data_IF_609089322216
#
_entry.id   IF_609089322216
#
_cell.length_a   1.000
_cell.length_b   1.000
_cell.length_c   1.000
_cell.angle_alpha   90.00
_cell.angle_beta   90.00
_cell.angle_gamma   90.00
#
_symmetry.space_group_name_H-M   'P 1'
#
loop_
_entity.id
_entity.type
_entity.pdbx_description
1 polymer ?
#
# COMPACT_ATOMS: atom_id res chain seq x y z
N UNK A 1 -15.26 -2.42 8.61
CA UNK A 1 -14.44 -2.04 9.80
C UNK A 1 -12.67 -2.59 10.01
N UNK A 2 -12.46 -3.89 9.55
CA UNK A 2 -10.64 -4.26 8.51
C UNK A 2 -10.32 -3.89 8.08
N UNK A 3 -11.09 -3.65 6.14
CA UNK A 3 -10.79 -3.03 5.22
C UNK A 3 -10.99 -1.49 5.52
N UNK A 4 -11.14 -0.59 6.34
CA UNK A 4 -11.09 0.54 7.10
C UNK A 4 -10.08 0.62 7.43
N UNK A 5 -9.58 0.00 8.48
CA UNK A 5 -8.37 0.05 8.97
C UNK A 5 -7.02 0.11 8.19
N UNK A 6 -7.04 -1.02 7.53
CA UNK A 6 -6.20 -1.34 6.28
C UNK A 6 -6.15 -0.14 5.35
N UNK A 7 -6.98 0.23 4.55
CA UNK A 7 -7.09 1.90 3.94
C UNK A 7 -6.68 2.71 4.53
N UNK A 8 -6.60 3.53 5.78
CA UNK A 8 -5.86 4.38 6.99
C UNK A 8 -4.58 4.00 7.01
N UNK A 9 -4.21 2.56 7.09
CA UNK A 9 -2.68 2.43 6.61
C UNK A 9 -2.24 2.80 5.56
N UNK A 10 -2.83 2.19 4.12
CA UNK A 10 -2.69 3.10 2.83
C UNK A 10 -2.74 4.45 3.05
N UNK A 11 -3.21 5.02 3.81
CA UNK A 11 -3.78 6.67 4.07
C UNK A 11 -2.20 7.32 3.98
N UNK A 12 -1.72 6.81 5.35
CA UNK A 12 -0.51 6.78 6.07
C UNK A 12 0.89 6.84 5.17
N UNK A 13 0.69 6.04 4.04
CA UNK A 13 2.09 5.37 3.51
C UNK A 13 1.62 6.30 2.23
N UNK A 14 0.80 6.82 1.97
CA UNK A 14 0.58 7.76 0.47
C UNK A 14 0.78 9.13 0.92
N UNK A 15 0.34 9.23 2.10
CA UNK A 15 0.57 10.86 3.25
C UNK A 15 2.14 10.84 3.10
N UNK A 16 3.09 10.05 3.60
CA UNK A 16 4.20 9.33 3.75
C UNK A 16 5.15 9.70 2.54
N UNK A 17 4.83 9.32 1.29
CA UNK A 17 5.36 9.30 0.19
C UNK A 17 5.49 10.86 -0.45
N UNK A 18 4.42 11.50 -0.24
CA UNK A 18 3.82 12.42 -0.92
C UNK A 18 4.78 13.87 0.21
N UNK A 19 4.80 13.90 1.22
CA UNK A 19 5.31 14.31 2.11
C UNK A 19 6.92 14.63 2.13
N UNK A 20 7.59 13.01 1.82
CA UNK A 20 8.71 12.84 1.59
C UNK A 20 9.42 13.27 0.35
N UNK A 21 8.44 13.28 -0.40
CA UNK A 21 9.13 13.70 -2.21
C UNK A 21 9.24 15.25 -1.81
N UNK A 22 8.26 16.08 -1.32
CA UNK A 22 8.52 17.58 -0.81
C UNK A 22 9.86 17.96 0.09
N UNK A 23 10.03 17.00 1.28
CA UNK A 23 11.18 16.95 1.78
C UNK A 23 12.28 17.05 0.89
N UNK A 24 12.70 15.93 -0.19
CA UNK A 24 13.80 15.46 -0.98
C UNK A 24 13.87 16.91 -1.85
N UNK A 25 12.60 17.49 -2.45
CA UNK A 25 12.65 18.90 -3.26
C UNK A 25 13.47 19.87 -2.48
N UNK A 26 13.31 20.21 -1.30
CA UNK A 26 13.52 21.14 -0.52
C UNK A 26 15.22 21.05 -0.11
N UNK A 27 15.52 19.70 -0.34
CA UNK A 27 17.00 18.71 0.42
C UNK A 27 17.83 19.29 -1.05
N UNK A 28 17.02 19.06 -2.43
CA UNK A 28 17.96 19.58 -3.69
C UNK A 28 18.70 21.32 -3.30
N UNK A 29 17.46 21.91 -2.86
CA UNK A 29 17.74 23.65 -2.80
C UNK A 29 18.50 24.08 -2.31
N UNK A 30 18.32 23.49 -0.39
CA UNK A 30 19.25 24.07 0.59
C UNK A 30 19.73 23.06 1.04
N UNK A 31 20.39 21.82 0.52
CA UNK A 31 21.18 21.15 1.30
C UNK A 31 21.04 20.73 2.00
N UNK A 32 22.38 20.82 3.21
CA UNK A 32 22.30 20.74 4.94
C UNK A 32 21.42 21.77 5.61
N UNK A 33 20.89 22.61 4.80
CA UNK A 33 20.60 23.75 5.90
C UNK A 33 18.96 23.56 6.36
N UNK A 34 18.38 22.45 5.68
CA UNK A 34 17.26 21.66 6.19
C UNK A 34 17.70 20.93 7.00
N UNK A 35 18.46 20.54 7.63
CA UNK A 35 18.87 19.45 8.59
C UNK A 35 18.48 20.29 9.76
N UNK A 36 17.23 20.05 10.20
CA UNK A 36 16.68 20.25 11.74
C UNK A 36 16.83 19.45 12.82
N UNK A 37 17.40 19.77 13.80
CA UNK A 37 18.03 19.39 15.66
C UNK A 37 16.59 18.35 15.77
N UNK A 38 17.16 16.98 16.29
CA UNK A 38 15.86 16.56 16.35
C UNK A 38 14.76 16.55 17.73
N UNK A 39 13.94 16.98 17.26
CA UNK A 39 12.51 17.45 17.91
C UNK A 39 12.20 16.45 18.34
N UNK A 40 11.89 15.44 17.62
CA UNK A 40 11.10 14.08 18.14
C UNK A 40 11.65 12.93 18.80
N UNK A 41 10.97 12.07 19.98
CA UNK A 41 12.03 11.05 20.41
C UNK A 41 12.09 10.19 19.10
N UNK A 42 13.31 9.22 19.79
CA UNK A 42 14.15 8.71 18.75
C UNK A 42 13.21 7.16 18.53
N UNK A 43 12.67 6.66 19.39
CA UNK A 43 11.62 6.46 19.39
C UNK A 43 10.40 5.82 18.24
N UNK A 44 10.58 7.33 17.54
CA UNK A 44 9.45 7.98 16.56
C UNK A 44 10.40 7.28 15.00
N UNK A 45 11.51 7.07 14.85
CA UNK A 45 12.32 6.88 13.83
C UNK A 45 12.17 7.64 13.31
N UNK A 46 11.65 8.82 13.26
CA UNK A 46 11.54 10.18 11.94
C UNK A 46 12.76 11.44 12.47
N UNK A 47 12.98 11.39 11.74
CA UNK A 47 13.95 13.05 11.05
C UNK A 47 12.97 14.30 11.49
N UNK A 48 13.17 15.15 12.38
CA UNK A 48 12.12 16.50 12.27
C UNK A 48 12.45 17.35 10.56
N UNK A 49 13.00 17.41 9.88
CA UNK A 49 12.73 17.83 8.58
C UNK A 49 11.98 17.05 8.10
N UNK A 50 11.75 15.60 7.77
CA UNK A 50 11.12 14.84 7.01
C UNK A 50 9.31 14.85 7.50
N UNK A 51 9.85 14.86 9.09
CA UNK A 51 8.47 14.94 9.74
C UNK A 51 7.36 16.43 9.89
N UNK A 52 7.93 17.37 9.19
CA UNK A 52 7.77 18.13 9.00
C UNK A 52 6.84 18.27 7.27
N UNK A 53 7.67 17.76 6.85
CA UNK A 53 7.27 17.93 5.37
C UNK A 53 6.05 16.79 5.39
N UNK A 54 5.99 15.68 6.24
CA UNK A 54 5.01 14.72 6.34
C UNK A 54 3.79 15.30 6.66
N UNK A 55 3.81 16.22 8.03
CA UNK A 55 2.65 17.15 8.67
C UNK A 55 2.25 18.05 7.54
N UNK A 56 3.17 18.50 7.54
CA UNK A 56 2.64 19.55 5.84
C UNK A 56 1.76 18.83 4.56
N UNK A 57 2.00 18.14 4.24
CA UNK A 57 1.59 17.34 3.20
C UNK A 57 0.25 16.74 3.95
N UNK A 58 0.39 16.06 4.79
CA UNK A 58 -1.05 15.46 5.88
C UNK A 58 -2.23 16.67 5.92
N UNK A 59 -1.93 17.98 6.57
CA UNK A 59 -2.65 18.77 6.44
C UNK A 59 -3.37 19.09 5.06
N UNK A 60 -2.95 19.19 4.25
CA UNK A 60 -2.99 19.49 2.43
C UNK A 60 -4.42 18.33 2.10
N UNK A 61 -3.96 17.15 2.83
CA UNK A 61 -4.46 15.66 2.57
C UNK A 61 -5.88 16.52 3.19
N UNK A 62 -5.89 16.78 4.86
CA UNK A 62 -7.42 16.92 5.50
C UNK A 62 -8.05 18.03 4.54
N UNK A 63 -7.13 19.49 4.44
CA UNK A 63 -7.85 20.37 3.59
C UNK A 63 -8.73 19.87 2.44
N UNK A 64 -7.88 18.96 1.13
CA UNK A 64 -8.77 18.48 0.25
C UNK A 64 -9.98 17.67 1.05
N UNK A 65 -9.84 17.07 2.18
CA UNK A 65 -11.16 16.31 2.77
C UNK A 65 -12.01 17.00 2.97
N UNK A 66 -11.65 18.14 3.57
CA UNK A 66 -12.62 19.33 4.15
C UNK A 66 -13.38 20.30 2.52
N UNK A 67 -12.75 20.59 1.70
CA UNK A 67 -13.26 20.87 0.37
C UNK A 67 -14.33 20.30 -0.14
N UNK A 68 -14.23 18.77 -0.33
CA UNK A 68 -14.93 17.78 -0.82
C UNK A 68 -14.08 16.97 -2.37
N UNK A 69 -14.27 15.66 -2.81
CA UNK A 69 -13.80 15.14 -3.62
C UNK A 69 -14.18 15.78 -5.00
N UNK A 70 -14.83 16.57 -5.58
CA UNK A 70 -15.08 17.41 -6.50
C UNK A 70 -13.90 17.87 -7.14
N UNK A 71 -12.90 18.69 -6.55
CA UNK A 71 -11.63 19.10 -6.76
C UNK A 71 -10.63 17.57 -7.84
N UNK A 72 -10.90 16.93 -7.02
CA UNK A 72 -9.83 15.75 -7.48
C UNK A 72 -9.81 15.19 -8.73
N UNK A 73 -11.00 15.28 -9.70
CA UNK A 73 -11.19 14.59 -10.67
C UNK A 73 -10.73 15.44 -11.97
N UNK A 74 -10.04 17.04 -11.81
CA UNK A 74 -9.23 17.18 -12.07
C UNK A 74 -7.51 17.10 -12.24
N UNK A 75 -7.14 16.82 -10.55
CA UNK A 75 -5.89 16.62 -10.86
C UNK A 75 -5.61 14.91 -10.81
N UNK A 76 -6.73 13.99 -11.72
CA UNK A 76 -6.75 12.69 -11.89
C UNK A 76 -6.23 12.57 -13.43
N UNK A 77 -6.96 13.78 -14.08
CA UNK A 77 -6.60 13.88 -15.86
C UNK A 77 -5.22 14.33 -15.93
N UNK A 78 -4.14 15.62 -15.27
CA UNK A 78 -3.10 15.60 -14.92
C UNK A 78 -2.42 14.59 -14.50
N UNK A 79 -2.76 13.98 -13.82
CA UNK A 79 -1.67 12.25 -13.08
C UNK A 79 -1.80 11.52 -14.31
N UNK A 80 -2.91 11.33 -15.86
CA UNK A 80 -3.43 9.98 -15.93
C UNK A 80 -1.92 10.79 -17.37
N UNK A 81 -1.65 11.97 -17.70
CA UNK A 81 -1.04 12.03 -18.78
C UNK A 81 0.56 12.31 -17.86
N UNK A 82 0.57 12.62 -16.95
CA UNK A 82 2.13 13.23 -16.88
C UNK A 82 2.97 11.29 -16.37
N UNK A 83 1.97 10.80 -15.69
CA UNK A 83 3.13 9.63 -15.14
C UNK A 83 3.11 8.45 -15.91
N UNK A 84 2.66 8.51 -16.89
CA UNK A 84 3.22 7.36 -17.95
C UNK A 84 4.29 8.12 -18.43
N UNK A 85 4.07 9.39 -19.13
CA UNK A 85 5.08 10.04 -19.87
C UNK A 85 6.63 10.03 -18.94
N UNK A 86 6.50 10.34 -17.54
CA UNK A 86 7.56 10.12 -16.82
C UNK A 86 8.16 8.88 -16.68
N UNK A 87 6.94 7.87 -16.14
CA UNK A 87 7.70 6.05 -16.86
C UNK A 87 8.45 5.86 -17.89
N UNK A 88 7.82 6.23 -18.98
CA UNK A 88 8.47 6.47 -20.52
C UNK A 88 9.82 6.74 -20.58
N UNK A 89 9.74 7.77 -20.06
CA UNK A 89 11.14 8.61 -19.95
C UNK A 89 12.43 8.22 -19.21
N UNK A 90 11.31 7.60 -17.74
CA UNK A 90 12.24 7.03 -17.16
C UNK A 90 13.16 5.26 -17.33
N UNK A 91 12.54 4.89 -18.38
CA UNK A 91 12.58 3.67 -18.92
C UNK A 91 13.61 3.80 -20.25
N UNK A 92 13.37 4.95 -20.76
CA UNK A 92 14.30 5.38 -21.76
C UNK A 92 15.34 5.46 -21.62
N UNK A 93 15.74 6.37 -20.00
CA UNK A 93 17.28 6.38 -19.72
C UNK A 93 17.67 5.09 -18.87
N UNK A 94 16.81 4.58 -18.27
CA UNK A 94 17.71 3.37 -18.06
C UNK A 94 18.00 2.18 -18.77
N UNK A 95 17.60 2.33 -19.73
CA UNK A 95 18.10 1.65 -21.30
C UNK A 95 19.04 1.86 -21.79
N UNK A 96 19.20 3.36 -22.09
CA UNK A 96 20.08 4.11 -22.37
C UNK A 96 21.19 3.70 -21.60
N UNK A 97 21.38 4.25 -20.03
CA UNK A 97 22.50 4.34 -19.19
C UNK A 97 22.97 2.70 -18.74
N UNK A 98 22.36 1.72 -19.16
CA UNK A 98 22.44 0.58 -19.03
C UNK A 98 23.11 0.05 -20.86
N UNK A 99 23.43 0.56 -21.68
CA UNK A 99 23.64 -0.16 -22.57
C UNK A 99 23.31 -0.72 -23.51
N UNK A 100 21.39 -0.52 -23.21
CA UNK A 100 20.89 -1.44 -24.05
C UNK A 100 19.25 -2.06 -22.30
N UNK A 101 18.54 -3.37 -22.87
CA UNK A 101 17.74 -4.07 -22.25
C UNK A 101 18.67 -5.21 -22.34
N UNK A 102 19.64 -5.70 -23.09
CA UNK A 102 20.39 -6.75 -23.25
C UNK A 102 21.06 -7.19 -21.68
N UNK A 103 21.68 -5.87 -20.91
CA UNK A 103 22.57 -6.08 -19.61
C UNK A 103 21.89 -6.39 -18.73
N UNK A 104 20.67 -6.12 -18.79
CA UNK A 104 19.73 -5.81 -17.71
C UNK A 104 18.75 -7.52 -17.94
N UNK A 105 18.70 -7.62 -19.00
CA UNK A 105 17.60 -9.13 -19.24
C UNK A 105 18.48 -10.35 -19.11
N UNK A 106 19.77 -10.16 -19.13
CA UNK A 106 20.90 -11.58 -18.94
C UNK A 106 21.38 -11.11 -17.50
N UNK A 107 20.92 -10.63 -16.70
CA UNK A 107 21.38 -10.82 -15.42
C UNK A 107 20.79 -12.49 -14.92
N UNK A 108 21.63 -12.86 -14.02
CA UNK A 108 21.34 -14.53 -13.25
C UNK A 108 20.11 -14.20 -12.21
N UNK A 109 19.32 -15.36 -12.64
CA UNK A 109 18.63 -15.77 -11.38
C UNK A 109 19.48 -15.32 -9.94
N UNK A 110 18.98 -14.52 -8.96
CA UNK A 110 19.43 -14.96 -7.45
C UNK A 110 19.16 -16.14 -6.88
N UNK A 111 17.95 -16.75 -7.47
CA UNK A 111 17.53 -17.79 -6.80
C UNK A 111 18.90 -18.58 -7.31
N UNK A 112 19.27 -19.84 -6.55
CA UNK A 112 20.10 -21.28 -6.23
C UNK A 112 19.05 -22.30 -6.90
N UNK A 113 18.18 -22.84 -6.35
CA UNK A 113 16.96 -23.41 -6.97
C UNK A 113 15.67 -23.18 -7.51
N UNK A 114 14.68 -23.85 -8.16
CA UNK A 114 13.86 -23.60 -8.57
C UNK A 114 12.98 -23.75 -7.22
N UNK A 115 13.13 -24.44 -6.52
CA UNK A 115 12.30 -24.49 -4.65
C UNK A 115 12.34 -23.28 -4.26
N UNK A 116 13.35 -22.52 -4.61
CA UNK A 116 13.67 -21.10 -3.77
C UNK A 116 13.02 -20.08 -4.22
N UNK A 117 12.51 -20.08 -5.33
CA UNK A 117 11.80 -19.56 -6.41
C UNK A 117 10.47 -19.35 -5.76
N UNK A 118 9.83 -20.95 -5.85
CA UNK A 118 8.21 -21.37 -5.75
C UNK A 118 7.89 -20.74 -4.06
N UNK A 119 8.90 -21.01 -3.26
CA UNK A 119 9.22 -20.19 -2.05
C UNK A 119 9.09 -19.09 -1.59
N UNK A 120 9.47 -18.22 -2.19
CA UNK A 120 9.06 -16.82 -2.84
C UNK A 120 8.10 -16.16 -3.65
N UNK A 121 7.78 -16.95 -4.39
CA UNK A 121 6.94 -16.25 -5.45
C UNK A 121 5.79 -16.82 -4.92
N UNK A 122 5.01 -17.72 -4.15
CA UNK A 122 3.85 -17.77 -3.42
C UNK A 122 3.28 -16.67 -2.43
N UNK A 123 4.36 -16.36 -1.56
CA UNK A 123 4.18 -14.84 -0.48
C UNK A 123 4.16 -13.85 -1.16
N UNK A 124 5.22 -13.23 -2.15
CA UNK A 124 5.23 -12.56 -3.03
C UNK A 124 3.63 -12.03 -3.71
N UNK A 125 3.34 -13.28 -4.26
CA UNK A 125 2.08 -12.85 -4.94
C UNK A 125 1.08 -12.50 -4.09
N UNK A 126 1.22 -13.29 -3.02
CA UNK A 126 0.13 -13.10 -1.84
C UNK A 126 -0.31 -11.67 -1.67
N UNK A 127 1.52 -11.45 -1.45
CA UNK A 127 1.62 -9.59 -0.78
C UNK A 127 1.00 -8.74 -2.01
N UNK A 128 1.25 -9.05 -3.44
CA UNK A 128 0.73 -8.30 -4.25
C UNK A 128 -0.89 -8.08 -4.34
N UNK A 129 -1.43 -9.38 -4.81
CA UNK A 129 -3.07 -9.49 -4.11
C UNK A 129 -3.26 -9.17 -3.18
N UNK A 130 -2.79 -9.07 -2.28
CA UNK A 130 -3.09 -8.69 -0.99
C UNK A 130 -2.99 -6.45 -1.44
N UNK A 131 -1.88 -5.98 -1.81
CA UNK A 131 -1.61 -4.67 -1.75
C UNK A 131 -3.26 -3.92 -2.75
N UNK A 132 -3.84 -4.84 -3.33
CA UNK A 132 -5.22 -4.77 -4.23
C UNK A 132 -6.36 -5.34 -3.20
N UNK A 133 -6.43 -5.96 -2.34
CA UNK A 133 -7.32 -6.49 -1.58
C UNK A 133 -8.45 -5.40 -1.17
N UNK A 134 -7.96 -4.34 0.02
CA UNK A 134 -8.87 -3.40 -0.02
C UNK A 134 -9.41 -2.71 -1.21
N UNK A 135 -8.67 -2.45 -2.17
CA UNK A 135 -9.28 -1.57 -3.47
C UNK A 135 -10.90 -2.23 -3.87
N UNK A 136 -10.29 -3.76 -4.12
CA UNK A 136 -10.80 -5.10 -4.85
C UNK A 136 -12.70 -5.23 -3.84
N UNK A 137 -11.98 -5.31 -2.27
CA UNK A 137 -13.35 -5.12 -1.23
C UNK A 137 -14.49 -4.62 -1.41
N UNK A 138 -13.61 -2.76 -2.36
CA UNK A 138 -14.35 -1.57 -2.22
C UNK A 138 -14.80 -1.05 -3.56
N UNK A 139 -14.57 -2.06 -4.60
CA UNK A 139 -14.94 -1.33 -5.92
C UNK A 139 -16.50 -1.13 -6.15
N UNK A 140 -17.49 -2.13 -4.82
CA UNK A 140 -19.32 -1.54 -4.61
C UNK A 140 -19.25 -0.06 -4.28
N UNK A 141 -18.05 0.92 -3.69
CA UNK A 141 -18.24 2.39 -3.36
C UNK A 141 -18.65 2.59 -4.56
N UNK A 142 -17.60 2.65 -5.71
CA UNK A 142 -17.92 3.32 -6.65
C UNK A 142 -18.56 3.11 -7.98
N UNK A 143 -18.33 1.43 -7.85
CA UNK A 143 -19.50 1.45 -9.14
C UNK A 143 -21.16 1.26 -9.01
N UNK A 144 -21.61 1.61 -7.99
CA UNK A 144 -22.88 2.24 -7.73
C UNK A 144 -23.68 3.26 -8.09
N UNK A 145 -22.05 4.26 -8.82
CA UNK A 145 -22.69 5.24 -9.63
C UNK A 145 -21.90 5.14 -11.11
N UNK A 146 -21.68 3.83 -11.47
CA UNK A 146 -21.10 3.51 -12.68
C UNK A 146 -22.44 3.32 -13.32
N UNK A 147 -22.77 3.99 -15.36
CA UNK A 147 -23.89 3.59 -15.90
C UNK A 147 -23.96 2.24 -16.10
N UNK A 148 -23.27 1.77 -15.95
CA UNK A 148 -23.78 -0.07 -16.41
C UNK A 148 -22.63 -0.77 -15.77
N UNK A 149 -22.99 -1.99 -16.16
CA UNK A 149 -22.11 -3.23 -15.71
C UNK A 149 -20.99 -3.39 -16.42
N UNK A 150 -21.20 -3.09 -17.90
CA UNK A 150 -19.88 -3.05 -19.06
C UNK A 150 -19.38 -1.96 -18.70
N UNK A 151 -20.09 -0.98 -18.40
CA UNK A 151 -19.09 -0.26 -18.53
C UNK A 151 -17.47 -0.04 -17.05
N UNK A 152 -18.62 -0.50 -16.18
CA UNK A 152 -17.36 -0.85 -14.94
C UNK A 152 -16.30 -1.39 -15.38
N UNK A 153 -16.77 -3.05 -15.99
CA UNK A 153 -15.97 -4.22 -16.26
C UNK A 153 -15.07 -3.55 -17.69
N UNK A 154 -15.36 -3.07 -18.54
CA UNK A 154 -14.33 -2.42 -19.28
C UNK A 154 -14.00 -1.03 -19.02
N UNK A 155 -14.13 -0.18 -18.13
CA UNK A 155 -13.25 0.63 -17.34
C UNK A 155 -11.98 0.02 -16.63
N UNK A 156 -12.15 -0.60 -15.94
CA UNK A 156 -11.43 -1.54 -14.82
C UNK A 156 -10.35 -2.01 -15.74
N UNK A 157 -11.07 -3.14 -16.80
CA UNK A 157 -9.95 -3.89 -17.74
C UNK A 157 -8.75 -2.61 -18.42
N UNK A 158 -9.47 -2.00 -18.79
CA UNK A 158 -8.41 -1.66 -19.83
C UNK A 158 -7.53 -0.25 -18.69
N UNK A 159 -8.47 0.39 -17.62
CA UNK A 159 -7.47 1.03 -16.41
C UNK A 159 -6.23 0.17 -15.86
N UNK A 160 -6.56 -0.73 -15.34
CA UNK A 160 -5.79 -1.73 -14.63
C UNK A 160 -4.72 -2.54 -15.40
N UNK A 161 -5.11 -3.10 -16.17
CA UNK A 161 -3.81 -4.43 -16.28
C UNK A 161 -3.31 -4.26 -17.02
N UNK A 162 -3.49 -2.67 -18.35
CA UNK A 162 -2.08 -2.45 -19.14
C UNK A 162 -1.51 -1.41 -18.41
N UNK A 163 -2.28 -0.77 -17.22
CA UNK A 163 -1.49 0.35 -16.67
C UNK A 163 -0.42 -0.75 -15.86
N UNK A 164 -0.99 -1.65 -14.93
CA UNK A 164 0.09 -2.48 -14.09
C UNK A 164 1.46 -3.23 -15.02
N UNK A 165 1.11 -3.81 -15.68
CA UNK A 165 1.76 -4.18 -16.58
C UNK A 165 3.17 -3.00 -17.16
N UNK A 166 2.19 -2.50 -17.63
CA UNK A 166 3.44 -1.24 -17.95
C UNK A 166 4.50 -0.63 -16.30
N UNK A 167 3.67 -0.24 -15.65
CA UNK A 167 4.71 0.44 -14.60
C UNK A 167 4.71 -1.09 -13.56
N UNK A 168 4.50 -1.91 -13.95
CA UNK A 168 6.00 -3.17 -13.24
C UNK A 168 6.86 -3.81 -13.65
N UNK A 169 6.70 -3.42 -15.08
CA UNK A 169 7.66 -3.29 -16.68
C UNK A 169 8.84 -3.14 -15.80
N UNK A 170 8.18 -1.34 -16.48
CA UNK A 170 9.54 -0.08 -16.01
C UNK A 170 10.11 -0.73 -14.80
N UNK A 171 9.27 -0.57 -13.70
CA UNK A 171 9.78 -0.77 -11.98
C UNK A 171 10.93 -1.73 -12.15
N UNK A 172 10.82 -3.12 -12.48
CA UNK A 172 12.06 -3.90 -12.30
C UNK A 172 13.15 -3.71 -13.83
N UNK A 173 12.69 -3.23 -14.99
CA UNK A 173 13.66 -2.57 -15.34
C UNK A 173 14.71 -1.52 -14.83
N UNK A 174 14.03 -0.54 -14.49
CA UNK A 174 14.78 0.69 -14.11
C UNK A 174 15.58 0.38 -12.44
N UNK A 175 14.65 -0.86 -11.57
CA UNK A 175 15.52 -1.33 -10.66
C UNK A 175 16.71 -2.07 -11.00
N UNK A 176 16.22 -2.88 -11.95
CA UNK A 176 17.63 -3.82 -12.26
C UNK A 176 18.69 -2.72 -12.81
N UNK A 177 18.18 -1.78 -13.79
CA UNK A 177 19.34 -0.98 -14.23
C UNK A 177 20.18 -0.06 -13.50
N UNK A 178 19.45 0.10 -12.17
CA UNK A 178 20.36 1.07 -11.01
C UNK A 178 21.56 0.31 -10.20
N UNK A 179 21.53 -1.54 -10.54
CA UNK A 179 22.15 -2.29 -9.82
C UNK A 179 23.25 -1.92 -10.45
N UNK A 180 23.32 -2.47 -12.23
CA UNK A 180 24.30 -1.90 -13.37
C UNK A 180 25.41 -0.12 -13.72
N UNK A 181 24.17 0.91 -13.19
CA UNK A 181 24.75 1.76 -13.10
C UNK A 181 25.81 2.23 -11.87
N UNK A 182 25.12 1.84 -10.54
CA UNK A 182 25.42 2.77 -9.95
C UNK A 182 26.00 1.61 -8.96
N UNK A 183 25.98 0.43 -8.82
CA UNK A 183 26.42 -1.39 -7.95
C UNK A 183 25.65 -1.28 -6.53
N UNK A 184 24.29 -0.82 -7.02
CA UNK A 184 23.44 -1.12 -6.02
C UNK A 184 22.07 -0.93 -6.28
N UNK A 185 21.34 -1.89 -5.66
CA UNK A 185 19.89 -1.69 -6.25
C UNK A 185 18.77 -0.58 -5.44
N UNK A 186 18.23 0.46 -6.50
CA UNK A 186 17.64 1.48 -5.69
C UNK A 186 16.00 1.21 -6.20
N UNK A 187 15.13 0.54 -5.50
CA UNK A 187 13.92 0.30 -5.86
C UNK A 187 12.75 1.39 -5.36
N UNK A 188 13.23 2.12 -4.99
CA UNK A 188 12.55 3.56 -4.63
C UNK A 188 12.98 4.35 -5.47
N UNK A 189 12.13 4.90 -6.32
CA UNK A 189 11.61 6.31 -7.38
C UNK A 189 11.79 7.23 -6.75
N UNK A 190 11.47 8.01 -5.40
CA UNK A 190 12.11 9.16 -4.68
C UNK A 190 13.60 8.90 -4.07
N UNK A 191 14.47 8.25 -4.25
CA UNK A 191 15.86 7.97 -3.77
C UNK A 191 16.41 8.01 -5.10
N UNK A 192 16.13 7.69 -6.10
CA UNK A 192 16.53 7.36 -7.64
C UNK A 192 16.12 8.53 -8.39
N UNK A 193 15.49 9.25 -8.22
CA UNK A 193 15.19 10.90 -8.77
C UNK A 193 16.31 11.70 -8.00
N UNK A 194 16.34 11.49 -6.66
CA UNK A 194 17.83 12.13 -5.96
C UNK A 194 18.90 12.06 -6.53
N UNK A 195 18.89 11.20 -7.54
CA UNK A 195 20.53 10.64 -7.97
C UNK A 195 20.61 11.19 -9.60
N UNK A 196 19.32 12.65 -10.06
CA UNK A 196 19.65 12.80 -11.16
C UNK A 196 20.39 14.31 -10.69
N UNK A 197 21.60 15.03 -11.49
CA UNK A 197 22.04 16.43 -11.28
C UNK A 197 20.96 17.22 -11.34
N UNK A 198 20.24 17.60 -12.56
CA UNK A 198 19.44 18.61 -12.92
C UNK A 198 18.11 18.84 -11.35
N UNK A 199 18.97 20.11 -10.78
CA UNK A 199 17.71 20.23 -9.95
C UNK A 199 16.35 20.56 -10.06
N UNK A 200 16.17 21.37 -11.10
CA UNK A 200 15.06 21.39 -11.73
C UNK A 200 14.06 20.26 -12.25
N UNK A 201 14.76 19.31 -12.77
CA UNK A 201 14.32 18.07 -12.93
C UNK A 201 14.10 17.31 -11.81
N UNK A 202 14.59 17.16 -11.07
CA UNK A 202 14.25 16.53 -9.36
C UNK A 202 12.87 17.35 -9.10
N UNK A 203 13.12 18.61 -8.73
CA UNK A 203 11.99 19.48 -7.88
C UNK A 203 10.52 18.99 -9.20
N UNK A 204 10.68 19.18 -10.20
CA UNK A 204 9.51 18.62 -11.18
C UNK A 204 8.79 17.27 -10.56
N UNK A 205 9.78 16.20 -10.41
CA UNK A 205 9.34 15.17 -10.35
C UNK A 205 8.78 14.91 -9.17
N UNK A 206 9.45 15.53 -8.14
CA UNK A 206 8.88 15.09 -6.81
C UNK A 206 7.74 16.30 -6.54
N UNK A 207 7.29 17.29 -7.18
CA UNK A 207 5.82 17.91 -7.01
C UNK A 207 5.28 17.33 -7.95
N UNK A 208 5.44 16.58 -9.07
CA UNK A 208 4.50 15.73 -9.21
C UNK A 208 4.23 13.89 -9.03
N UNK A 209 5.07 13.83 -8.13
CA UNK A 209 4.74 12.40 -7.18
C UNK A 209 4.23 13.41 -5.88
N UNK A 210 3.94 14.32 -5.37
CA UNK A 210 3.16 14.66 -4.29
C UNK A 210 1.83 14.86 -4.61
N UNK A 211 1.42 15.31 -6.33
CA UNK A 211 0.28 15.89 -6.74
C UNK A 211 -0.39 14.43 -6.80
N UNK A 212 0.17 13.91 -7.78
CA UNK A 212 -0.02 12.41 -7.87
C UNK A 212 -0.97 11.37 -6.77
N UNK A 213 0.20 11.34 -5.80
CA UNK A 213 0.21 11.05 -4.52
C UNK A 213 -1.12 11.42 -3.49
N UNK A 214 -1.13 12.59 -3.52
CA UNK A 214 -2.41 13.45 -2.90
C UNK A 214 -3.36 13.20 -3.54
N UNK A 215 -3.29 12.76 -5.28
CA UNK A 215 -4.93 12.22 -5.92
C UNK A 215 -4.96 11.07 -5.69
N UNK A 216 -3.98 9.86 -5.39
CA UNK A 216 -4.15 8.91 -4.98
C UNK A 216 -4.90 8.16 -4.43
N UNK A 217 -4.51 9.66 -3.08
CA UNK A 217 -4.87 8.77 -1.42
C UNK A 217 -6.10 9.24 -0.84
N UNK A 218 -6.45 10.48 -1.84
CA UNK A 218 -7.98 10.61 -1.56
C UNK A 218 -8.62 9.56 -2.14
N UNK A 219 -8.55 9.57 -3.41
CA UNK A 219 -9.49 8.47 -4.32
C UNK A 219 -9.45 7.24 -3.29
N UNK A 220 -8.55 6.35 -3.47
CA UNK A 220 -8.47 5.01 -3.07
C UNK A 220 -8.28 5.36 -1.49
N UNK A 221 -7.84 5.73 -0.81
CA UNK A 221 -7.23 5.56 0.95
C UNK A 221 -8.47 6.45 1.72
N UNK A 222 -9.39 7.32 1.33
CA UNK A 222 -9.83 8.06 2.62
C UNK A 222 -11.63 7.72 1.60
N UNK A 223 -11.69 7.72 0.35
CA UNK A 223 -13.18 7.71 0.30
C UNK A 223 -14.23 6.58 1.05
N UNK A 224 -12.98 4.85 0.56
CA UNK A 224 -13.76 3.68 1.53
C UNK A 224 -13.93 3.87 2.97
N UNK A 225 -13.09 4.11 3.92
CA UNK A 225 -12.95 3.79 4.93
C UNK A 225 -13.80 5.26 5.33
N UNK A 226 -13.88 6.38 4.96
CA UNK A 226 -14.86 7.51 5.19
C UNK A 226 -16.21 7.05 5.26
N UNK A 227 -16.82 6.22 4.30
CA UNK A 227 -17.88 5.35 4.24
C UNK A 227 -17.92 4.69 4.96
N UNK A 228 -17.32 4.12 5.44
CA UNK A 228 -17.27 3.08 6.55
C UNK A 228 -17.09 3.43 7.88
N UNK A 229 -16.41 4.07 8.43
CA UNK A 229 -17.00 5.03 9.74
C UNK A 229 -18.30 5.73 9.85
N UNK A 230 -18.77 6.40 8.73
CA UNK A 230 -20.09 6.36 8.93
C UNK A 230 -21.16 5.80 8.46
N UNK A 231 -21.23 4.53 8.21
CA UNK A 231 -21.83 3.44 8.07
C UNK A 231 -21.71 2.89 9.88
N UNK A 232 -20.49 2.96 9.95
CA UNK A 232 -20.64 2.21 12.14
C UNK A 232 -21.46 3.18 13.11
N UNK A 233 -21.76 4.58 12.20
CA UNK A 233 -22.21 5.42 13.65
C UNK A 233 -22.74 6.40 12.32
N UNK A 234 -23.77 6.18 11.53
CA UNK A 234 -24.58 6.90 10.76
C UNK A 234 -25.13 8.60 11.66
N UNK A 235 -25.14 8.21 12.77
CA UNK A 235 -26.19 9.77 13.51
C UNK A 235 -24.96 10.59 13.91
N UNK A 236 -23.74 10.19 13.64
CA UNK A 236 -22.42 10.74 14.17
C UNK A 236 -21.25 11.10 13.35
N UNK A 237 -21.51 10.27 12.69
CA UNK A 237 -20.07 10.39 11.69
C UNK A 237 -20.67 10.52 9.96
N UNK A 238 -19.91 11.56 9.64
CA UNK A 238 -20.31 11.68 8.38
C UNK A 238 -19.19 11.47 7.36
N UNK A 239 -19.27 11.65 5.88
CA UNK A 239 -18.38 11.14 5.47
C UNK A 239 -16.78 12.14 5.51
N UNK A 240 -17.37 13.70 5.80
CA UNK A 240 -16.04 14.26 6.11
C UNK A 240 -15.29 14.45 7.72
N UNK A 241 -16.10 13.94 8.70
CA UNK A 241 -15.61 12.93 10.04
C UNK A 241 -14.83 11.97 9.76
N UNK A 242 -15.20 11.11 9.31
CA UNK A 242 -14.77 9.87 8.71
C UNK A 242 -13.09 10.07 7.76
N UNK A 243 -12.95 10.53 7.33
CA UNK A 243 -12.35 11.38 6.47
C UNK A 243 -11.29 12.08 7.44
N UNK A 244 -11.39 12.43 8.23
CA UNK A 244 -10.61 13.19 9.71
C UNK A 244 -9.97 12.14 10.34
N UNK A 245 -10.98 10.92 10.47
CA UNK A 245 -10.49 9.93 11.42
C UNK A 245 -9.53 8.96 10.62
N UNK A 246 -9.36 8.74 9.14
CA UNK A 246 -8.93 7.95 8.35
C UNK A 246 -7.78 8.94 8.78
N UNK A 247 -7.39 10.43 8.83
CA UNK A 247 -6.45 10.74 8.62
C UNK A 247 -5.49 10.70 10.00
N UNK A 248 -6.02 10.73 11.16
CA UNK A 248 -5.38 10.31 12.53
C UNK A 248 -5.14 9.33 12.64
N UNK A 249 -5.46 7.89 12.15
CA UNK A 249 -5.15 6.96 12.31
C UNK A 249 -3.92 6.45 11.58
N UNK A 250 -4.00 7.11 9.53
CA UNK A 250 -2.98 7.05 9.39
C UNK A 250 -1.72 7.59 9.67
N UNK A 251 -1.56 8.49 10.53
CA UNK A 251 -0.62 8.65 11.02
C UNK A 251 -0.16 7.87 12.55
N UNK A 252 -0.80 7.75 13.20
CA UNK A 252 -0.93 6.36 14.20
C UNK A 252 -0.68 5.31 13.86
N UNK A 253 -0.58 4.95 12.50
CA UNK A 253 0.22 3.82 12.20
C UNK A 253 1.68 3.68 11.75
N UNK A 254 2.45 4.28 11.89
CA UNK A 254 4.11 5.35 11.37
C UNK A 254 4.28 4.84 10.36
N UNK A 255 3.26 5.09 9.00
CA UNK A 255 3.87 4.64 7.77
C UNK A 255 4.88 4.56 7.56
N UNK A 256 6.19 5.61 8.39
CA UNK A 256 7.39 5.57 7.61
C UNK A 256 7.97 4.48 7.94
N UNK A 257 7.78 4.07 9.72
CA UNK A 257 8.31 2.55 9.61
C UNK A 257 7.64 1.34 8.88
N UNK A 258 6.47 1.50 8.04
CA UNK A 258 6.04 -0.08 7.21
C UNK A 258 6.83 0.16 6.13
N UNK A 259 7.22 1.19 5.62
CA UNK A 259 7.90 0.77 4.32
C UNK A 259 8.85 1.53 3.80
N UNK A 260 9.38 1.45 5.61
CA UNK A 260 11.76 1.36 5.88
C UNK A 260 12.31 0.03 5.04
N UNK A 261 11.77 -1.13 4.53
CA UNK A 261 11.97 -2.25 4.52
C UNK A 261 10.91 -2.57 3.65
N UNK A 262 11.63 -3.23 2.06
CA UNK A 262 10.98 -4.06 1.49
C UNK A 262 9.95 -5.15 2.25
N UNK A 263 10.89 -5.90 2.51
CA UNK A 263 10.76 -7.13 2.64
C UNK A 263 9.60 -7.35 4.41
N UNK A 264 10.40 -6.39 5.21
CA UNK A 264 8.73 -5.77 6.34
C UNK A 264 7.47 -5.38 5.75
N UNK A 265 7.80 -4.54 4.49
CA UNK A 265 6.55 -3.90 3.94
C UNK A 265 6.06 -5.57 3.00
N UNK A 266 6.03 -6.03 2.17
CA UNK A 266 5.86 -7.59 1.68
C UNK A 266 5.31 -8.74 2.56
N UNK A 267 6.39 -8.79 3.30
CA UNK A 267 6.03 -10.32 4.14
C UNK A 267 5.29 -10.19 5.74
N UNK A 268 5.50 -8.91 5.87
CA UNK A 268 4.96 -8.29 7.47
C UNK A 268 3.19 -7.82 7.14
N UNK A 269 3.53 -6.65 6.32
CA UNK A 269 2.53 -5.68 6.57
C UNK A 269 1.48 -6.50 5.32
N UNK A 270 1.88 -6.02 3.80
CA UNK A 270 1.08 -6.90 2.67
C UNK A 270 0.30 -8.22 2.91
N UNK A 271 1.11 -9.44 3.33
CA UNK A 271 0.70 -10.64 4.18
C UNK A 271 -0.09 -10.76 5.19
N UNK A 272 -0.01 -10.07 6.14
CA UNK A 272 -0.44 -10.15 7.50
C UNK A 272 -1.81 -9.61 6.90
N UNK A 273 -2.05 -8.35 6.55
CA UNK A 273 -3.56 -7.93 6.22
C UNK A 273 -4.01 -9.01 5.10
N UNK A 274 -3.40 -9.68 4.17
CA UNK A 274 -4.34 -10.11 2.64
C UNK A 274 -4.53 -11.74 3.62
N UNK A 275 -4.08 -11.77 4.76
CA UNK A 275 -4.29 -13.27 5.50
C UNK A 275 -6.19 -12.54 5.76
N UNK A 276 -6.38 -11.40 6.22
CA UNK A 276 -7.32 -11.39 6.94
C UNK A 276 -8.72 -10.87 6.02
N UNK A 277 -8.20 -10.38 4.92
CA UNK A 277 -9.27 -9.60 3.70
C UNK A 277 -9.44 -10.48 3.07
N UNK A 278 -8.65 -11.87 2.46
CA UNK A 278 -8.81 -12.82 1.73
C UNK A 278 -10.21 -13.73 2.03
N UNK A 279 -10.36 -14.50 3.35
CA UNK A 279 -11.36 -14.89 3.92
C UNK A 279 -12.42 -14.21 3.97
N UNK A 280 -12.59 -12.80 3.92
CA UNK A 280 -13.85 -12.45 4.09
C UNK A 280 -14.14 -11.82 2.74
N UNK A 281 -12.97 -11.60 1.30
CA UNK A 281 -13.75 -11.35 0.46
C UNK A 281 -14.19 -12.77 -0.60
N UNK A 282 -13.44 -13.80 -0.04
CA UNK A 282 -14.02 -15.71 -0.27
C UNK A 282 -15.39 -15.63 0.68
N UNK A 283 -15.87 -15.38 1.46
CA UNK A 283 -17.01 -15.29 2.16
C UNK A 283 -18.46 -15.00 0.93
N UNK A 284 -18.24 -12.92 1.44
CA UNK A 284 -18.69 -12.48 0.29
C UNK A 284 -18.84 -12.76 -1.07
N UNK A 285 -18.00 -13.52 -1.62
CA UNK A 285 -18.30 -13.94 -3.40
C UNK A 285 -19.13 -15.11 -2.84
N UNK A 286 -19.00 -16.46 -2.26
CA UNK A 286 -19.26 -17.45 -1.87
C UNK A 286 -21.10 -17.26 -1.52
N UNK A 287 -21.53 -16.11 -0.38
CA UNK A 287 -22.62 -15.70 -0.32
C UNK A 287 -22.65 -15.59 -1.12
N UNK A 288 -22.98 -14.03 -2.30
CA UNK A 288 -23.49 -13.85 -3.04
C UNK A 288 -23.93 -14.77 -4.47
N UNK A 289 -22.49 -15.37 -4.96
CA UNK A 289 -23.13 -15.98 -6.03
C UNK A 289 -23.27 -17.46 -6.04
N UNK A 290 -23.02 -17.98 -5.10
CA UNK A 290 -23.35 -19.70 -4.63
C UNK A 290 -24.42 -19.94 -3.84
N UNK A 291 -24.32 -19.19 -2.85
CA UNK A 291 -25.76 -19.35 -1.75
C UNK A 291 -27.03 -18.68 -2.21
N UNK A 292 -27.14 -17.63 -2.17
CA UNK A 292 -27.99 -16.04 -2.53
C UNK A 292 -27.90 -16.04 -4.11
N UNK A 293 -27.24 -16.79 -5.28
CA UNK A 293 -27.72 -17.02 -6.79
C UNK A 293 -28.21 -15.52 -7.38
N UNK A 294 -27.10 -14.42 -6.49
CA UNK A 294 -27.21 -13.07 -6.81
C UNK A 294 -28.80 -12.65 -6.54
N UNK A 295 -29.29 -13.21 -5.82
CA UNK A 295 -30.68 -12.58 -5.54
C UNK A 295 -30.44 -11.79 -3.63
N UNK A 296 -30.66 -10.54 -3.51
CA UNK A 296 -30.89 -10.01 -2.57
C UNK A 296 -31.98 -9.08 -2.38
N UNK A 297 -32.62 -9.00 -0.83
CA UNK A 297 -33.44 -8.59 -0.59
C UNK A 297 -32.92 -7.16 -0.41
N UNK A 298 -33.41 -5.85 -0.64
CA UNK A 298 -32.65 -4.74 -0.33
C UNK A 298 -33.20 -4.16 0.63
N UNK A 299 -34.73 -4.16 0.85
CA UNK A 299 -34.92 -3.76 1.82
C UNK A 299 -34.75 -4.15 3.16
N UNK A 300 -34.66 -5.48 3.05
CA UNK A 300 -34.46 -6.47 4.66
C UNK A 300 -32.37 -6.18 4.85
N UNK A 301 -31.97 -5.29 3.98
CA UNK A 301 -30.47 -5.06 4.20
C UNK A 301 -30.63 -3.70 4.76
N UNK A 302 -31.89 -2.76 4.58
CA UNK A 302 -31.51 -1.64 5.79
C UNK A 302 -32.77 -1.84 7.36
N UNK A 303 -33.06 -3.24 7.06
CA UNK A 303 -33.81 -3.30 8.81
C UNK A 303 -33.25 -4.36 9.71
N UNK A 304 -33.10 -3.42 10.92
CA UNK A 304 -32.71 -3.99 12.05
C UNK A 304 -33.38 -5.65 12.54
N UNK A 305 -34.58 -5.91 11.84
CA UNK A 305 -35.49 -7.03 12.49
C UNK A 305 -35.62 -8.10 10.63
N UNK A 306 -34.43 -7.59 9.61
CA UNK A 306 -34.86 -8.64 8.18
C UNK A 306 -34.07 -9.80 8.52
N UNK A 307 -34.10 -10.71 7.75
CA UNK A 307 -33.41 -11.67 6.88
C UNK A 307 -32.02 -11.83 7.44
N UNK A 308 -31.68 -10.91 7.25
CA UNK A 308 -30.06 -10.72 7.46
C UNK A 308 -29.33 -10.30 9.03
N UNK A 309 -30.22 -10.38 10.10
CA UNK A 309 -30.12 -9.68 11.44
C UNK A 309 -29.48 -10.85 12.31
N UNK A 310 -29.70 -12.30 11.98
CA UNK A 310 -29.10 -13.28 11.92
C UNK A 310 -29.20 -13.34 13.85
N UNK A 311 -28.15 -14.10 14.41
CA UNK A 311 -28.57 -14.18 15.82
C UNK A 311 -27.26 -12.91 16.00
N UNK A 312 -28.09 -12.03 17.51
CA UNK A 312 -27.56 -10.51 17.66
C UNK A 312 -26.82 -9.71 16.73
N UNK A 313 -27.41 -9.93 15.56
CA UNK A 313 -26.72 -9.01 14.64
C UNK A 313 -25.83 -10.10 14.02
N UNK A 314 -25.54 -11.09 14.10
CA UNK A 314 -23.86 -11.55 13.52
C UNK A 314 -24.36 -13.15 13.30
N UNK A 315 -23.98 -13.17 11.85
CA UNK A 315 -23.43 -14.63 11.01
C UNK A 315 -22.68 -15.34 11.42
N UNK A 316 -22.71 -16.40 12.75
CA UNK A 316 -21.43 -17.06 13.75
C UNK A 316 -21.05 -17.92 12.61
N UNK A 317 -21.64 -18.33 12.08
CA UNK A 317 -21.10 -19.37 10.98
C UNK A 317 -19.91 -18.64 9.94
N UNK A 318 -20.38 -17.46 9.36
CA UNK A 318 -19.54 -16.55 8.94
C UNK A 318 -18.29 -16.21 9.41
N UNK A 319 -18.55 -15.57 10.59
CA UNK A 319 -17.72 -14.88 11.91
C UNK A 319 -16.65 -16.26 12.29
N UNK A 320 -16.97 -17.40 12.37
CA UNK A 320 -16.19 -19.17 12.84
C UNK A 320 -15.45 -19.39 11.95
N UNK A 321 -15.99 -18.89 10.46
CA UNK A 321 -15.49 -19.83 9.11
C UNK A 321 -14.36 -18.70 8.98
N UNK A 322 -14.23 -17.28 8.84
CA UNK A 322 -13.84 -16.21 8.46
C UNK A 322 -12.44 -16.69 9.54
N UNK A 323 -12.31 -16.54 10.85
CA UNK A 323 -11.40 -16.75 11.92
C UNK A 323 -11.22 -18.23 12.07
N UNK A 324 -11.60 -19.33 11.33
CA UNK A 324 -10.85 -20.66 11.91
C UNK A 324 -9.97 -20.51 10.24
N UNK A 325 -9.70 -19.69 9.13
CA UNK A 325 -8.65 -19.53 8.72
C UNK A 325 -7.49 -18.92 8.64
N UNK A 326 -7.41 -18.28 9.95
CA UNK A 326 -6.47 -18.06 10.85
C UNK A 326 -6.17 -19.35 12.01
N UNK A 327 -5.48 -20.11 11.46
CA UNK A 327 -4.53 -20.39 12.90
C UNK A 327 -3.64 -19.37 13.35
N UNK A 328 -3.27 -19.27 14.77
CA UNK A 328 -2.60 -18.33 15.07
C UNK A 328 -1.18 -19.24 14.52
N UNK A 329 -0.37 -18.91 13.54
CA UNK A 329 1.01 -19.51 13.37
C UNK A 329 1.53 -19.27 14.79
N UNK A 330 2.48 -19.89 14.62
CA UNK A 330 3.64 -19.31 15.98
C UNK A 330 4.44 -18.92 15.57
N UNK A 331 4.24 -17.23 15.63
CA UNK A 331 5.64 -15.95 15.67
C UNK A 331 5.90 -15.67 16.46
N UNK A 332 7.13 -16.76 16.50
CA UNK A 332 7.96 -16.50 17.63
C UNK A 332 8.18 -17.35 18.98
N UNK A 333 9.00 -18.24 18.76
CA UNK A 333 9.53 -19.02 20.10
C UNK A 333 10.57 -20.12 19.12
N UNK A 334 11.70 -20.00 18.31
CA UNK A 334 12.41 -20.68 17.85
C UNK A 334 13.88 -19.56 17.85
N UNK A 335 14.18 -19.07 18.73
CA UNK A 335 15.82 -18.40 19.22
C UNK A 335 15.62 -18.18 20.88
N UNK A 336 15.78 -19.91 21.58
CA UNK A 336 16.74 -19.50 22.47
C UNK A 336 16.73 -21.17 23.25
N UNK A 337 18.08 -21.34 23.69
CA UNK A 337 18.40 -23.02 24.43
C UNK A 337 18.85 -23.87 23.07
N UNK A 338 19.63 -24.73 23.04
CA UNK A 338 20.50 -25.15 23.70
C UNK A 338 22.13 -25.88 22.63
N UNK A 339 23.51 -25.56 23.05
CA UNK A 339 23.77 -25.13 24.58
C UNK A 339 25.29 -25.10 24.27
N UNK A 340 25.87 -24.35 25.67
CA UNK A 340 27.15 -24.56 25.69
C UNK A 340 27.30 -25.62 26.26
N UNK A 341 28.48 -26.68 25.83
CA UNK A 341 29.23 -27.43 26.20
C UNK A 341 30.43 -27.47 26.94
N UNK A 342 30.52 -26.56 28.31
CA UNK A 342 31.45 -26.64 28.83
C UNK A 342 31.70 -27.75 29.97
N UNK A 343 32.65 -28.58 29.79
CA UNK A 343 32.65 -30.03 30.71
C UNK A 343 32.42 -30.04 31.94
N UNK A 344 32.17 -31.10 33.11
CA UNK A 344 33.10 -31.90 33.74
C UNK A 344 32.62 -33.38 33.61
N UNK A 345 33.97 -34.33 33.87
CA UNK A 345 34.04 -35.49 34.42
C UNK A 345 33.48 -36.81 34.72
N UNK A 346 33.99 -37.79 34.13
CA UNK A 346 34.24 -39.07 34.75
C UNK A 346 35.72 -39.60 34.49
N UNK A 347 36.12 -39.95 34.83
CA UNK A 347 37.50 -41.09 34.89
C UNK A 347 36.95 -42.59 34.12
N UNK A 348 37.55 -43.31 33.73
CA UNK A 348 37.96 -45.20 34.24
C UNK A 348 38.68 -45.20 32.76
N UNK A 349 39.93 -45.87 32.76
CA UNK A 349 40.34 -47.08 32.45
C UNK A 349 41.09 -47.25 31.55
N UNK A 350 41.92 -47.25 31.03
CA UNK A 350 43.04 -48.52 30.00
C UNK A 350 43.92 -47.79 29.09
#
# INVERSE_FOLDING_TARGET
MLRAFVACGWFGIQTWIGGHSLYLMARVWFGDAIHLPQFLPEWVGLGTGPAIAFGLFWLVNMVVVYYGVAVIKKLLVVKAIFLPLAALALLWWAVDAADGLGPILAQPSRFATSGDFWNFFFPALTGMVGFWATLSLNIPDFTRYAKSQRAQITGQAIGLAPSMTLFAFIGVVVTSATTLIYGTTIWDPLVLAGRFDSKLLVSVAMICVAISTLATNIAANIVSPANDFANLAPKRIDFKMGGYITGIIGILIFPWKLIADPNGYIFTWLIAYSSLLGPIGGIMIADYFFIRRQQLDVADLYSTKGRYSYGGGFNRVAVDRAAARHPPERAGLSHHHQGDTGGRRARVDQ
#
